data_IF_369690651866
#
_entry.id   IF_369690651866
#
_cell.length_a   1.000
_cell.length_b   1.000
_cell.length_c   1.000
_cell.angle_alpha   90.00
_cell.angle_beta   90.00
_cell.angle_gamma   90.00
#
_symmetry.space_group_name_H-M   'P 1'
#
loop_
_entity.id
_entity.type
_entity.pdbx_description
1 polymer ?
#
# COMPACT_ATOMS: atom_id res chain seq x y z
N UNK A 1 33.39 16.96 -46.98
CA UNK A 1 34.34 16.95 -45.54
C UNK A 1 33.57 17.46 -44.46
N UNK A 2 32.50 17.52 -44.00
CA UNK A 2 31.53 18.23 -43.62
C UNK A 2 31.29 17.70 -41.95
N UNK A 3 31.54 18.64 -41.48
CA UNK A 3 31.19 18.54 -39.61
C UNK A 3 29.77 18.50 -39.28
N UNK A 4 29.46 17.40 -39.29
CA UNK A 4 28.10 17.80 -38.71
C UNK A 4 27.93 18.70 -37.26
N UNK A 5 27.48 19.97 -37.20
CA UNK A 5 26.78 20.68 -35.63
C UNK A 5 26.21 20.22 -34.63
N UNK A 6 26.81 20.76 -33.77
CA UNK A 6 26.36 20.77 -32.60
C UNK A 6 25.06 20.87 -32.19
N UNK A 7 23.94 20.42 -32.25
CA UNK A 7 22.56 20.37 -31.83
C UNK A 7 22.60 21.01 -30.39
N UNK A 8 22.69 22.28 -30.14
CA UNK A 8 21.96 22.79 -28.53
C UNK A 8 21.03 21.77 -27.59
N UNK A 9 21.12 21.71 -26.55
CA UNK A 9 19.62 20.90 -25.95
C UNK A 9 18.56 21.48 -26.35
N UNK A 10 17.28 21.36 -26.64
CA UNK A 10 16.30 21.61 -25.94
C UNK A 10 15.75 21.82 -24.56
N UNK A 11 15.03 22.88 -24.05
CA UNK A 11 14.81 23.49 -22.70
C UNK A 11 13.93 21.54 -22.27
N UNK A 12 13.95 21.31 -21.23
CA UNK A 12 12.87 19.82 -20.54
C UNK A 12 11.77 20.83 -20.47
N UNK A 13 10.93 20.71 -21.21
CA UNK A 13 9.61 20.98 -20.36
C UNK A 13 9.42 20.69 -19.29
N UNK A 14 9.01 21.22 -18.20
CA UNK A 14 9.02 20.83 -16.80
C UNK A 14 7.31 20.32 -16.85
N UNK A 15 7.67 19.36 -16.83
CA UNK A 15 6.49 18.34 -16.46
C UNK A 15 6.19 18.98 -14.76
N UNK A 16 5.10 19.82 -14.65
CA UNK A 16 3.76 20.27 -13.65
C UNK A 16 3.24 19.08 -13.35
N UNK A 17 4.18 17.70 -12.50
CA UNK A 17 3.37 17.20 -11.40
C UNK A 17 1.83 17.63 -11.44
N UNK A 18 1.05 17.77 -11.96
CA UNK A 18 0.01 18.12 -11.26
C UNK A 18 -0.64 17.06 -9.83
N UNK A 19 -0.50 17.71 -8.79
CA UNK A 19 -0.65 17.34 -7.58
C UNK A 19 -2.16 17.60 -7.53
N UNK A 20 -2.96 17.12 -8.23
CA UNK A 20 -4.55 17.06 -8.10
C UNK A 20 -4.70 16.78 -6.66
N UNK A 21 -3.99 17.64 -5.54
CA UNK A 21 -4.82 17.67 -4.66
C UNK A 21 -6.50 17.96 -4.11
N UNK A 22 -6.83 17.30 -5.12
CA UNK A 22 -8.65 17.11 -4.86
C UNK A 22 -8.80 17.00 -3.68
N UNK A 23 -8.69 18.58 -2.72
CA UNK A 23 -9.53 18.40 -1.34
C UNK A 23 -10.94 17.65 -1.36
N UNK A 24 -11.30 16.46 -0.89
CA UNK A 24 -12.45 15.50 -0.86
C UNK A 24 -13.33 16.86 0.00
N UNK A 25 -14.72 17.21 -0.87
CA UNK A 25 -15.40 18.36 0.05
C UNK A 25 -15.73 17.72 0.83
N UNK A 26 -15.88 18.71 1.60
CA UNK A 26 -16.46 18.22 3.24
C UNK A 26 -17.28 19.35 3.60
N UNK A 27 -18.74 19.02 3.80
CA UNK A 27 -19.86 19.94 4.28
C UNK A 27 -20.31 19.43 5.56
N UNK A 28 -20.51 20.66 6.46
CA UNK A 28 -20.84 21.13 8.14
C UNK A 28 -22.06 22.01 7.59
N UNK A 29 -22.60 22.29 6.77
CA UNK A 29 -23.93 23.42 6.43
C UNK A 29 -24.98 22.98 6.22
N UNK A 30 -25.23 21.34 6.76
CA UNK A 30 -26.77 20.79 6.64
C UNK A 30 -27.57 22.16 7.75
N UNK A 31 -28.43 22.76 7.55
CA UNK A 31 -29.39 22.90 9.24
C UNK A 31 -30.16 22.75 9.60
N UNK A 32 -30.74 21.38 9.03
CA UNK A 32 -31.77 20.31 9.62
C UNK A 32 -30.86 19.44 10.45
N UNK A 33 -31.93 19.08 11.44
CA UNK A 33 -31.96 17.50 12.03
C UNK A 33 -32.49 16.52 11.47
N UNK A 34 -32.82 16.30 10.04
CA UNK A 34 -33.81 15.88 9.62
C UNK A 34 -33.06 14.42 8.34
N UNK A 35 -31.47 14.28 8.38
CA UNK A 35 -30.81 13.33 7.92
C UNK A 35 -31.11 13.18 6.24
N UNK A 36 -31.45 14.27 5.66
CA UNK A 36 -31.78 14.90 4.47
C UNK A 36 -30.35 15.67 3.40
N UNK A 37 -29.38 15.58 4.54
CA UNK A 37 -28.57 16.28 3.64
C UNK A 37 -28.57 17.60 2.97
N UNK A 38 -29.01 18.50 3.66
CA UNK A 38 -29.84 19.50 2.98
C UNK A 38 -28.48 20.75 2.93
N UNK A 39 -27.33 20.63 2.46
CA UNK A 39 -26.22 22.03 2.12
C UNK A 39 -26.35 22.09 0.90
N UNK A 40 -25.97 23.65 1.22
CA UNK A 40 -26.33 24.45 0.32
C UNK A 40 -25.19 24.34 -0.84
N UNK A 41 -24.32 23.59 -1.01
CA UNK A 41 -23.41 23.19 -1.90
C UNK A 41 -23.28 22.09 -2.25
N UNK A 42 -24.27 21.20 -1.85
CA UNK A 42 -24.50 20.04 -2.59
C UNK A 42 -25.89 20.04 -3.52
N UNK A 43 -26.98 21.44 -3.00
CA UNK A 43 -27.33 21.54 -3.78
C UNK A 43 -27.54 22.22 -4.61
N UNK A 44 -26.24 22.95 -4.61
CA UNK A 44 -25.88 23.96 -6.33
C UNK A 44 -25.38 22.96 -6.98
N UNK A 45 -24.81 21.74 -6.49
CA UNK A 45 -23.95 20.90 -7.38
C UNK A 45 -24.97 20.03 -8.79
N UNK A 46 -26.38 20.32 -7.77
CA UNK A 46 -27.48 18.74 -8.05
C UNK A 46 -28.71 20.61 -9.33
N UNK A 47 -28.44 21.62 -8.75
CA UNK A 47 -29.01 22.98 -9.52
C UNK A 47 -28.35 22.83 -10.94
N UNK A 48 -28.34 21.73 -11.97
CA UNK A 48 -28.11 21.86 -13.07
C UNK A 48 -28.58 23.31 -13.85
N UNK A 49 -29.93 23.74 -13.78
CA UNK A 49 -30.64 24.48 -14.63
C UNK A 49 -30.22 26.01 -14.09
N UNK A 50 -29.48 25.80 -12.94
CA UNK A 50 -29.05 27.34 -12.28
C UNK A 50 -30.28 28.24 -11.65
N UNK A 51 -31.48 27.48 -11.49
CA UNK A 51 -32.59 28.22 -11.01
C UNK A 51 -32.50 29.03 -9.35
N UNK A 52 -31.69 28.33 -8.94
CA UNK A 52 -31.48 28.59 -7.00
C UNK A 52 -32.26 27.45 -6.51
N UNK A 53 -33.50 26.99 -7.03
CA UNK A 53 -34.27 25.61 -6.32
C UNK A 53 -33.90 24.27 -7.28
N UNK A 54 -33.52 23.41 -6.15
CA UNK A 54 -33.44 22.01 -6.42
C UNK A 54 -34.83 21.16 -6.03
N UNK A 55 -35.42 19.98 -7.25
CA UNK A 55 -36.46 19.73 -6.72
C UNK A 55 -36.00 18.29 -6.93
N UNK A 56 -36.55 17.44 -5.93
CA UNK A 56 -36.48 16.15 -5.86
C UNK A 56 -35.83 15.57 -7.15
N UNK A 57 -36.50 15.49 -8.56
CA UNK A 57 -36.72 15.26 -9.76
C UNK A 57 -35.53 15.98 -10.35
N UNK A 58 -35.09 16.70 -10.26
CA UNK A 58 -33.84 17.14 -10.89
C UNK A 58 -32.82 16.95 -10.22
N UNK A 59 -32.99 17.12 -9.24
CA UNK A 59 -31.32 16.28 -7.92
C UNK A 59 -31.36 14.30 -8.59
N UNK A 60 -32.50 13.73 -9.00
CA UNK A 60 -32.50 12.50 -9.59
C UNK A 60 -31.62 12.88 -10.92
N UNK A 61 -31.87 13.76 -11.59
CA UNK A 61 -32.11 13.79 -13.21
C UNK A 61 -30.50 14.51 -13.33
N UNK A 62 -29.78 15.31 -12.26
CA UNK A 62 -28.73 15.51 -12.18
C UNK A 62 -27.66 14.27 -12.10
N UNK A 63 -27.87 13.18 -11.19
CA UNK A 63 -27.08 11.90 -10.93
C UNK A 63 -27.05 11.99 -12.18
N UNK A 64 -27.86 11.51 -13.09
CA UNK A 64 -27.57 11.21 -14.73
C UNK A 64 -26.35 12.06 -15.44
N UNK A 65 -25.89 13.04 -15.07
CA UNK A 65 -24.95 13.89 -15.35
C UNK A 65 -23.32 13.40 -14.90
N UNK A 66 -22.66 12.48 -16.23
CA UNK A 66 -21.38 12.25 -15.60
C UNK A 66 -20.51 13.02 -14.46
N UNK A 67 -20.29 14.51 -14.76
CA UNK A 67 -19.80 15.11 -13.96
C UNK A 67 -20.16 15.39 -12.30
N UNK A 68 -21.46 15.73 -12.43
CA UNK A 68 -22.35 15.56 -11.38
C UNK A 68 -22.14 14.44 -10.42
N UNK A 69 -21.98 12.87 -10.83
CA UNK A 69 -21.84 12.16 -10.32
C UNK A 69 -20.50 11.95 -9.89
N UNK A 70 -19.87 12.35 -10.27
CA UNK A 70 -17.98 12.05 -9.99
C UNK A 70 -17.82 12.83 -8.92
N UNK A 71 -18.44 13.78 -8.99
CA UNK A 71 -18.18 14.81 -7.46
C UNK A 71 -18.82 14.64 -6.54
N UNK A 72 -20.32 13.80 -6.47
CA UNK A 72 -21.46 13.61 -5.67
C UNK A 72 -20.12 12.34 -4.96
N UNK A 73 -20.02 11.39 -5.59
CA UNK A 73 -19.00 10.02 -5.33
C UNK A 73 -17.94 10.76 -4.56
N UNK A 74 -17.78 11.89 -4.43
CA UNK A 74 -16.44 12.04 -3.11
C UNK A 74 -16.66 13.61 -2.30
N UNK A 75 -18.21 12.99 -2.47
CA UNK A 75 -18.91 14.37 -1.28
C UNK A 75 -18.83 13.75 0.45
N UNK A 76 -18.65 14.31 1.55
CA UNK A 76 -18.10 14.15 2.69
C UNK A 76 -19.28 14.79 3.08
N UNK A 77 -20.69 14.53 3.55
CA UNK A 77 -21.31 15.41 4.43
C UNK A 77 -21.85 15.17 5.78
N UNK A 78 -21.62 15.84 7.02
CA UNK A 78 -21.94 16.02 8.63
C UNK A 78 -23.79 16.19 8.56
N UNK A 79 -24.11 14.92 9.43
CA UNK A 79 -25.58 15.32 9.62
C UNK A 79 -25.90 13.91 10.41
N UNK A 80 -26.48 14.41 11.50
CA UNK A 80 -27.28 13.19 12.17
C UNK A 80 -27.09 11.40 11.63
N UNK A 81 -26.60 10.70 12.72
CA UNK A 81 -26.44 9.43 12.52
C UNK A 81 -28.09 8.71 12.49
N UNK A 82 -27.98 7.65 11.24
CA UNK A 82 -29.23 6.99 11.41
C UNK A 82 -29.38 5.81 12.66
N UNK A 83 -28.38 5.54 13.42
CA UNK A 83 -28.22 4.82 14.46
C UNK A 83 -28.18 4.64 15.72
N UNK A 84 -28.59 6.34 16.14
CA UNK A 84 -28.67 6.21 17.05
C UNK A 84 -29.99 6.43 17.88
N UNK A 85 -30.22 6.30 19.22
CA UNK A 85 -31.85 6.36 19.20
C UNK A 85 -32.28 7.48 19.57
N UNK A 86 -31.37 8.43 19.78
CA UNK A 86 -31.77 10.01 20.10
C UNK A 86 -32.32 10.99 18.69
N UNK A 87 -33.37 11.67 19.10
CA UNK A 87 -33.88 11.91 17.24
C UNK A 87 -34.45 12.08 16.50
N UNK A 88 -35.15 10.76 16.53
CA UNK A 88 -35.25 9.90 15.40
C UNK A 88 -36.80 10.79 14.93
N UNK A 89 -37.62 11.24 15.76
CA UNK A 89 -38.67 11.88 14.93
C UNK A 89 -38.19 13.26 14.32
N UNK A 90 -37.14 13.60 15.06
CA UNK A 90 -36.96 14.71 14.40
C UNK A 90 -36.07 14.76 12.66
N UNK A 91 -35.64 13.53 12.88
CA UNK A 91 -34.91 12.75 11.33
C UNK A 91 -35.74 12.89 10.45
N UNK A 92 -36.99 11.88 10.95
CA UNK A 92 -37.98 11.46 9.76
C UNK A 92 -39.48 12.19 9.91
N UNK A 93 -39.54 13.03 10.89
CA UNK A 93 -40.76 13.61 10.86
C UNK A 93 -41.40 13.93 9.57
N UNK A 94 -39.98 14.31 8.60
CA UNK A 94 -41.22 14.41 7.50
C UNK A 94 -42.12 13.92 6.53
N UNK A 95 -41.34 12.52 7.35
CA UNK A 95 -42.70 11.62 6.21
C UNK A 95 -43.82 11.62 6.75
N UNK A 96 -44.38 12.79 7.41
CA UNK A 96 -46.14 12.51 7.72
C UNK A 96 -46.39 13.50 7.28
N UNK A 97 -45.78 14.15 6.34
CA UNK A 97 -46.28 15.57 5.39
C UNK A 97 -45.59 14.76 3.85
N UNK A 98 -46.82 15.72 2.89
CA UNK A 98 -46.35 15.86 1.64
C UNK A 98 -44.61 16.17 1.36
N UNK A 99 -44.12 15.31 0.91
CA UNK A 99 -42.52 16.00 0.43
C UNK A 99 -42.52 15.65 -1.04
N UNK A 100 -41.32 16.79 -1.87
CA UNK A 100 -41.16 16.15 -2.89
C UNK A 100 -40.57 14.57 -3.18
N UNK A 101 -39.84 14.22 -2.37
CA UNK A 101 -39.51 13.06 -2.62
C UNK A 101 -40.44 11.61 -1.66
N UNK A 102 -41.37 12.09 -1.81
CA UNK A 102 -42.95 11.33 -1.32
C UNK A 102 -44.40 11.84 -1.26
N UNK A 103 -45.09 11.15 -2.26
CA UNK A 103 -45.85 11.72 -3.19
C UNK A 103 -47.12 11.43 -1.94
N UNK A 104 -46.77 10.46 -0.73
CA UNK A 104 -47.87 9.63 -0.16
C UNK A 104 -47.28 9.69 1.43
N UNK A 105 -47.49 10.33 2.08
CA UNK A 105 -46.89 10.57 3.43
C UNK A 105 -47.49 9.47 4.21
N UNK A 106 -46.13 8.56 5.29
CA UNK A 106 -46.78 7.84 6.25
C UNK A 106 -48.00 7.68 7.10
N UNK A 107 -49.19 6.63 7.00
CA UNK A 107 -50.12 6.81 8.22
C UNK A 107 -49.13 7.11 9.80
N UNK A 108 -49.88 7.57 10.46
CA UNK A 108 -49.31 7.03 12.20
C UNK A 108 -49.08 6.33 12.36
N UNK A 109 -49.61 5.12 12.46
CA UNK A 109 -49.72 3.33 12.41
C UNK A 109 -48.26 3.33 11.83
N UNK A 110 -47.90 3.70 10.45
CA UNK A 110 -46.66 2.94 9.68
C UNK A 110 -45.82 3.66 10.28
N UNK A 111 -45.61 4.98 10.63
CA UNK A 111 -44.66 5.61 10.85
C UNK A 111 -44.13 5.10 11.90
N UNK A 112 -45.13 4.91 13.57
CA UNK A 112 -44.64 4.30 14.52
C UNK A 112 -44.08 2.94 14.31
N UNK A 113 -44.36 2.16 13.47
CA UNK A 113 -43.67 1.04 12.83
C UNK A 113 -42.68 0.95 12.84
N UNK A 114 -42.42 2.36 11.98
CA UNK A 114 -40.65 2.47 11.30
C UNK A 114 -40.15 2.90 12.54
N UNK A 115 -40.48 4.19 13.49
CA UNK A 115 -39.71 4.60 14.51
C UNK A 115 -39.62 3.23 15.48
N UNK A 116 -40.40 2.52 15.87
CA UNK A 116 -39.83 1.13 16.76
C UNK A 116 -38.68 0.54 16.09
N UNK A 117 -38.88 0.39 14.61
CA UNK A 117 -37.99 -0.80 14.17
C UNK A 117 -36.49 0.19 14.20
N UNK A 118 -36.41 1.52 14.03
CA UNK A 118 -35.12 2.55 13.67
C UNK A 118 -34.50 2.37 15.37
N UNK A 119 -35.84 2.54 16.19
CA UNK A 119 -34.73 2.29 17.72
C UNK A 119 -33.94 0.96 17.99
N UNK A 120 -35.13 -0.25 17.86
CA UNK A 120 -34.85 -1.80 17.88
C UNK A 120 -32.99 -1.92 16.69
N UNK A 121 -33.14 -1.42 16.20
CA UNK A 121 -31.98 -1.22 15.06
C UNK A 121 -30.48 -0.41 15.43
N UNK A 122 -30.61 1.08 16.32
CA UNK A 122 -29.62 1.90 16.69
C UNK A 122 -29.13 1.40 18.04
N UNK A 123 -28.03 1.58 17.65
CA UNK A 123 -27.06 1.21 18.93
C UNK A 123 -25.70 2.33 19.73
N UNK A 124 -26.37 3.80 18.81
CA UNK A 124 -24.56 4.42 18.40
C UNK A 124 -24.38 4.79 20.17
N UNK A 125 -25.46 5.10 21.04
CA UNK A 125 -25.36 5.34 22.67
C UNK A 125 -25.14 4.11 23.50
N UNK A 126 -25.17 2.83 22.64
CA UNK A 126 -24.16 1.47 23.31
C UNK A 126 -22.89 1.48 23.22
N UNK A 127 -22.15 2.45 22.68
CA UNK A 127 -21.15 2.17 22.48
C UNK A 127 -19.94 2.94 23.31
N UNK A 128 -18.90 2.22 23.94
CA UNK A 128 -18.32 3.10 24.87
C UNK A 128 -17.13 3.00 24.14
N UNK A 129 -16.71 3.96 23.74
CA UNK A 129 -15.50 4.91 22.84
C UNK A 129 -15.24 6.05 23.29
N UNK A 130 -14.37 6.90 23.95
CA UNK A 130 -14.20 8.11 24.09
C UNK A 130 -14.00 8.85 22.97
N UNK A 131 -13.56 8.74 21.97
CA UNK A 131 -13.35 8.69 20.24
C UNK A 131 -14.32 8.80 19.59
N UNK A 132 -15.74 8.06 19.91
CA UNK A 132 -16.80 8.06 19.06
C UNK A 132 -17.45 9.08 18.80
N UNK A 133 -17.94 9.96 18.24
CA UNK A 133 -18.45 11.39 17.73
C UNK A 133 -19.71 11.37 17.89
N UNK A 134 -20.38 12.30 18.67
CA UNK A 134 -21.65 12.65 18.78
C UNK A 134 -22.82 12.25 18.08
N UNK A 135 -23.68 11.90 17.81
CA UNK A 135 -24.61 11.01 16.80
C UNK A 135 -24.88 12.44 15.99
N UNK A 136 -25.19 13.55 16.26
CA UNK A 136 -25.34 14.73 15.37
C UNK A 136 -24.10 15.55 14.10
N UNK A 137 -23.13 14.84 14.72
CA UNK A 137 -21.73 15.22 14.22
C UNK A 137 -20.70 13.98 13.55
N UNK A 138 -22.00 13.34 12.81
CA UNK A 138 -20.96 12.10 11.69
C UNK A 138 -20.65 12.45 10.69
N UNK A 139 -19.48 11.99 10.27
CA UNK A 139 -19.20 12.72 8.74
C UNK A 139 -20.26 11.42 7.79
N UNK A 140 -19.99 11.58 7.11
CA UNK A 140 -20.98 10.11 5.89
C UNK A 140 -20.29 10.62 4.59
N UNK A 141 -20.16 9.59 4.24
CA UNK A 141 -19.30 9.50 2.55
C UNK A 141 -19.94 8.39 1.37
N UNK A 142 -19.93 8.77 0.43
CA UNK A 142 -20.76 7.43 -0.85
C UNK A 142 -18.75 6.14 -0.23
N UNK A 143 -19.39 5.22 0.28
CA UNK A 143 -18.09 4.38 0.01
C UNK A 143 -17.67 3.62 -1.23
N UNK A 144 -18.19 3.97 -2.30
CA UNK A 144 -18.41 3.21 -3.26
C UNK A 144 -16.47 4.05 -4.00
N UNK A 145 -16.36 5.24 -3.88
CA UNK A 145 -15.25 5.61 -4.28
C UNK A 145 -14.15 5.50 -3.53
N UNK A 146 -14.28 5.52 -2.44
CA UNK A 146 -13.40 5.01 -1.24
C UNK A 146 -13.32 3.25 -1.25
N UNK A 147 -13.91 1.88 -1.58
CA UNK A 147 -13.66 0.72 -1.59
C UNK A 147 -12.69 0.82 -3.29
N UNK A 148 -13.11 2.26 -4.04
CA UNK A 148 -12.55 1.93 -5.84
C UNK A 148 -11.14 2.06 -5.26
N UNK A 149 -10.51 3.22 -4.51
CA UNK A 149 -9.55 3.83 -4.37
C UNK A 149 -8.33 2.94 -3.43
N UNK A 150 -9.39 2.18 -2.40
CA UNK A 150 -8.83 1.01 -1.63
C UNK A 150 -8.14 0.11 -2.18
N UNK A 151 -8.87 -0.54 -3.35
CA UNK A 151 -8.38 -1.75 -4.22
C UNK A 151 -7.51 -1.42 -5.26
N UNK A 152 -6.53 -0.35 -5.38
CA UNK A 152 -6.20 -0.22 -6.29
C UNK A 152 -4.29 0.07 -5.61
N UNK A 153 -4.72 -0.17 -3.95
CA UNK A 153 -3.81 0.10 -3.57
C UNK A 153 -2.87 -1.35 -2.89
N UNK A 154 -3.32 -2.67 -3.36
CA UNK A 154 -2.97 -3.32 -3.85
C UNK A 154 -2.65 -4.49 -2.66
N UNK A 155 -2.91 -4.42 -1.15
CA UNK A 155 -2.36 -4.72 -0.12
C UNK A 155 -2.95 -6.03 -0.03
N UNK A 156 -1.85 -6.69 0.43
CA UNK A 156 -2.19 -8.40 1.24
C UNK A 156 -2.02 -8.26 2.11
N UNK A 157 -2.75 -8.98 2.60
CA UNK A 157 -3.09 -9.86 4.47
C UNK A 157 -2.32 -10.68 4.33
N UNK A 158 -2.04 -11.51 5.83
CA UNK A 158 -1.35 -12.45 5.83
C UNK A 158 -1.65 -13.66 5.05
N UNK A 159 -3.36 -13.90 5.68
CA UNK A 159 -4.34 -14.76 4.99
C UNK A 159 -4.29 -14.76 3.42
N UNK A 160 -3.87 -13.40 2.21
CA UNK A 160 -3.81 -13.49 0.94
C UNK A 160 -2.06 -13.86 0.98
N UNK A 161 -0.96 -13.34 1.42
CA UNK A 161 0.41 -13.78 1.27
C UNK A 161 0.17 -15.62 1.64
N UNK A 162 -0.33 -15.96 2.36
CA UNK A 162 -0.22 -17.62 2.95
C UNK A 162 -0.75 -18.42 1.53
N UNK A 163 -1.48 -17.96 0.46
CA UNK A 163 -2.25 -18.50 -0.72
C UNK A 163 -0.94 -18.10 -2.06
N UNK A 164 0.10 -16.98 -1.75
CA UNK A 164 1.13 -17.23 -2.70
C UNK A 164 1.89 -18.81 -2.65
N UNK A 165 2.25 -19.10 -1.68
CA UNK A 165 2.64 -20.33 -1.46
C UNK A 165 2.26 -21.46 -1.98
N UNK A 166 2.73 -22.13 -2.98
CA UNK A 166 2.17 -23.67 -3.36
C UNK A 166 2.09 -24.17 -2.13
N UNK A 167 0.84 -25.49 -2.74
CA UNK A 167 1.22 -26.62 -1.06
C UNK A 167 1.71 -27.28 -1.36
N UNK A 168 2.34 -27.73 -2.68
CA UNK A 168 3.97 -28.57 -2.43
C UNK A 168 5.07 -28.24 -3.59
N UNK A 169 5.89 -28.40 -3.50
CA UNK A 169 6.82 -28.16 -4.63
C UNK A 169 7.90 -29.29 -5.37
N UNK A 170 8.09 -29.36 -6.58
CA UNK A 170 9.12 -31.07 -6.51
C UNK A 170 10.31 -30.47 -6.46
N UNK A 171 11.11 -31.31 -5.60
CA UNK A 171 12.40 -31.63 -5.37
C UNK A 171 12.80 -32.67 -6.20
N UNK A 172 14.28 -33.02 -6.23
CA UNK A 172 15.25 -33.48 -7.39
C UNK A 172 15.95 -33.96 -6.10
N UNK A 173 16.27 -35.84 -5.72
CA UNK A 173 16.67 -36.62 -4.92
C UNK A 173 17.49 -36.90 -5.24
N UNK A 174 18.63 -37.93 -4.65
CA UNK A 174 19.30 -38.77 -5.17
C UNK A 174 19.16 -39.48 -6.68
N UNK A 175 20.09 -39.55 -7.25
CA UNK A 175 19.70 -40.46 -8.70
C UNK A 175 18.75 -39.87 -9.53
N UNK A 176 18.85 -38.76 -9.76
CA UNK A 176 17.13 -37.74 -9.97
C UNK A 176 16.17 -38.59 -9.96
N UNK A 177 15.90 -38.86 -9.25
CA UNK A 177 14.81 -39.48 -8.60
C UNK A 177 13.14 -37.71 -8.06
N UNK A 178 12.72 -37.77 -8.34
CA UNK A 178 11.58 -36.37 -8.54
C UNK A 178 10.33 -36.95 -7.42
N UNK A 179 10.28 -35.91 -6.13
CA UNK A 179 9.57 -35.95 -5.25
C UNK A 179 8.73 -34.74 -4.84
N UNK A 180 7.35 -34.60 -4.25
CA UNK A 180 7.04 -33.98 -4.14
C UNK A 180 7.11 -33.14 -2.42
N UNK A 181 7.22 -32.31 -2.03
CA UNK A 181 8.10 -31.90 -0.87
C UNK A 181 6.64 -30.45 -0.39
N UNK A 182 5.84 -31.00 0.60
CA UNK A 182 5.01 -30.23 1.31
C UNK A 182 5.57 -28.76 1.95
N UNK A 183 4.65 -27.47 1.27
CA UNK A 183 5.25 -26.34 1.70
C UNK A 183 4.22 -25.90 3.02
N UNK A 184 4.71 -26.08 4.06
CA UNK A 184 3.61 -26.21 5.17
C UNK A 184 3.90 -24.17 5.78
N UNK A 185 2.05 -23.82 6.17
CA UNK A 185 2.18 -22.53 7.25
C UNK A 185 3.29 -22.69 8.11
N UNK A 186 4.28 -22.60 8.37
CA UNK A 186 5.26 -22.65 9.52
C UNK A 186 5.10 -21.75 10.06
N UNK A 187 5.48 -22.34 11.59
CA UNK A 187 6.30 -20.31 12.57
C UNK A 187 6.70 -19.56 11.82
N UNK A 188 8.01 -19.83 11.04
CA UNK A 188 8.89 -19.09 10.38
C UNK A 188 7.94 -17.84 9.79
N UNK A 189 7.20 -18.97 8.64
CA UNK A 189 7.25 -18.30 7.31
C UNK A 189 5.82 -17.18 7.85
N UNK A 190 4.69 -17.41 9.39
CA UNK A 190 3.77 -16.46 10.24
C UNK A 190 4.42 -15.26 10.67
N UNK A 191 5.92 -15.43 11.38
CA UNK A 191 6.49 -14.98 11.90
C UNK A 191 7.29 -13.98 10.62
N UNK A 192 7.46 -14.18 10.07
CA UNK A 192 8.50 -13.13 8.30
C UNK A 192 7.11 -12.16 7.88
N UNK A 193 6.16 -12.66 7.66
CA UNK A 193 5.27 -12.35 7.21
C UNK A 193 3.96 -11.15 8.01
N UNK A 194 4.07 -11.60 9.32
CA UNK A 194 3.67 -10.87 10.24
C UNK A 194 4.57 -9.60 10.32
N UNK A 195 5.65 -9.74 10.28
CA UNK A 195 6.63 -8.70 10.50
C UNK A 195 6.93 -7.64 9.52
N UNK A 196 7.04 -8.48 7.88
CA UNK A 196 7.60 -7.56 7.10
C UNK A 196 6.21 -7.33 5.65
N UNK A 197 5.26 -8.09 6.18
CA UNK A 197 3.98 -7.73 5.46
C UNK A 197 3.60 -6.20 4.62
N UNK A 198 3.47 -5.72 6.21
CA UNK A 198 3.06 -4.17 5.73
C UNK A 198 4.73 -3.43 5.07
N UNK A 199 5.60 -3.75 5.14
CA UNK A 199 6.63 -2.99 4.20
C UNK A 199 6.73 -3.54 3.33
N UNK A 200 6.51 -4.92 2.94
CA UNK A 200 6.16 -5.80 1.51
C UNK A 200 5.16 -4.22 1.01
N UNK A 201 3.57 -4.37 1.52
CA UNK A 201 2.44 -3.75 1.36
C UNK A 201 3.08 -2.14 0.37
N UNK A 202 3.98 -1.74 0.89
CA UNK A 202 4.89 -0.16 1.00
C UNK A 202 5.23 -0.68 -0.20
N UNK A 203 6.39 -1.38 0.16
CA UNK A 203 7.42 -1.53 -1.55
C UNK A 203 7.07 -1.78 -2.51
N UNK A 204 5.68 -2.81 -2.84
CA UNK A 204 4.74 -2.41 -3.79
C UNK A 204 4.52 -1.60 -4.78
N UNK A 205 4.01 -0.60 -4.00
CA UNK A 205 3.38 0.63 -4.21
C UNK A 205 4.88 1.33 -4.55
N UNK A 206 4.99 1.55 -3.43
CA UNK A 206 6.65 2.68 -3.48
C UNK A 206 7.40 2.24 -5.50
N UNK A 207 7.54 1.02 -5.66
CA UNK A 207 8.18 0.50 -7.00
C UNK A 207 7.05 0.00 -7.98
N UNK A 208 5.84 0.51 -8.07
CA UNK A 208 4.87 0.36 -8.61
C UNK A 208 4.72 -0.91 -9.28
N UNK A 209 5.27 -2.24 -8.41
CA UNK A 209 4.86 -3.93 -8.28
C UNK A 209 2.88 -3.72 -8.41
N UNK A 210 2.35 -3.65 -8.71
CA UNK A 210 0.85 -2.71 -8.95
C UNK A 210 -0.21 -3.23 -9.56
N UNK A 211 0.53 -4.20 -10.44
CA UNK A 211 -0.11 -4.76 -11.57
C UNK A 211 -0.14 -6.54 -11.69
N UNK A 212 -1.26 -7.34 -12.07
CA UNK A 212 -0.91 -8.81 -11.42
C UNK A 212 -0.04 -9.04 -12.01
N UNK A 213 0.12 -8.97 -13.33
CA UNK A 213 1.62 -9.61 -13.54
C UNK A 213 3.05 -9.40 -13.54
N UNK A 214 3.18 -8.00 -12.85
CA UNK A 214 4.36 -7.70 -11.66
C UNK A 214 4.32 -8.26 -10.52
N UNK A 215 3.30 -8.49 -9.40
CA UNK A 215 3.28 -9.06 -8.47
C UNK A 215 3.27 -10.54 -8.66
N UNK A 216 2.54 -11.04 -9.52
CA UNK A 216 3.39 -12.99 -9.95
C UNK A 216 4.64 -12.96 -10.40
N UNK A 217 5.39 -11.95 -11.04
CA UNK A 217 6.70 -11.80 -11.54
C UNK A 217 7.39 -11.90 -10.06
N UNK A 218 7.38 -11.13 -9.47
CA UNK A 218 7.87 -10.76 -8.11
C UNK A 218 7.89 -11.64 -6.58
N UNK A 219 6.71 -12.09 -6.66
CA UNK A 219 6.97 -13.17 -5.52
C UNK A 219 7.14 -14.67 -6.18
N UNK A 220 7.19 -14.60 -7.58
CA UNK A 220 7.53 -15.67 -8.32
C UNK A 220 9.04 -16.32 -8.05
N UNK A 221 10.10 -14.72 -7.96
CA UNK A 221 11.38 -14.84 -7.41
C UNK A 221 11.92 -14.94 -5.89
N UNK A 222 10.51 -14.32 -5.71
CA UNK A 222 10.99 -13.56 -4.40
C UNK A 222 10.86 -15.26 -3.35
N UNK A 223 9.68 -16.09 -3.32
CA UNK A 223 9.37 -16.78 -3.31
C UNK A 223 10.64 -18.10 -3.03
N UNK A 224 11.07 -18.42 -4.17
CA UNK A 224 12.29 -19.03 -4.31
C UNK A 224 13.84 -19.03 -3.84
N UNK A 225 13.75 -17.40 -3.97
CA UNK A 225 14.81 -16.83 -3.12
C UNK A 225 14.95 -16.97 -1.43
N UNK A 226 13.71 -16.92 -0.81
CA UNK A 226 13.84 -16.85 0.47
C UNK A 226 13.04 -18.32 1.28
N UNK A 227 13.50 -19.41 0.11
CA UNK A 227 12.74 -20.77 0.63
C UNK A 227 11.66 -20.75 1.19
N UNK A 228 10.44 -20.47 0.27
CA UNK A 228 9.30 -19.74 0.24
C UNK A 228 8.65 -19.58 1.42
N UNK A 229 9.18 -18.20 1.31
CA UNK A 229 9.25 -16.82 2.21
C UNK A 229 9.46 -17.06 4.03
N UNK A 230 10.55 -18.07 4.37
CA UNK A 230 10.59 -18.29 5.28
C UNK A 230 11.92 -17.87 5.62
N UNK A 231 12.88 -17.76 5.21
CA UNK A 231 14.01 -17.30 5.61
C UNK A 231 14.74 -15.40 4.60
N UNK A 232 15.17 -14.66 5.34
CA UNK A 232 15.63 -13.41 4.62
C UNK A 232 17.24 -13.72 4.70
N UNK A 233 18.02 -14.48 4.87
CA UNK A 233 19.56 -14.29 5.08
C UNK A 233 19.76 -15.76 4.73
N UNK A 234 20.93 -16.31 3.77
CA UNK A 234 21.33 -17.20 3.33
C UNK A 234 22.22 -17.43 4.63
N UNK A 235 23.03 -16.55 5.43
CA UNK A 235 24.08 -17.07 6.15
C UNK A 235 24.90 -18.64 5.95
N UNK A 236 25.45 -18.47 4.77
CA UNK A 236 26.56 -19.30 4.37
C UNK A 236 28.00 -19.01 4.99
N UNK A 237 28.60 -19.17 5.73
CA UNK A 237 30.15 -18.70 5.69
C UNK A 237 31.06 -19.25 5.04
N UNK A 238 30.39 -20.65 4.59
CA UNK A 238 31.02 -21.45 3.86
C UNK A 238 31.51 -20.41 2.11
N UNK A 239 30.41 -20.10 1.61
CA UNK A 239 30.67 -19.11 0.20
C UNK A 239 31.52 -18.47 -0.18
N UNK A 240 32.06 -18.41 -1.05
CA UNK A 240 33.72 -17.42 -1.74
C UNK A 240 33.07 -15.98 -1.14
N UNK A 241 31.64 -15.52 -1.87
CA UNK A 241 31.13 -14.20 -1.54
C UNK A 241 30.64 -13.66 0.29
N UNK A 242 30.78 -15.10 0.90
CA UNK A 242 30.86 -14.80 2.23
C UNK A 242 31.65 -13.46 2.94
N UNK A 243 31.56 -12.18 3.78
CA UNK A 243 29.81 -11.93 4.05
C UNK A 243 28.99 -10.93 3.14
N UNK A 244 29.33 -10.49 2.19
CA UNK A 244 28.23 -10.37 1.01
C UNK A 244 27.02 -11.33 0.38
N UNK A 245 26.95 -12.38 1.42
CA UNK A 245 25.90 -13.33 0.94
C UNK A 245 24.08 -12.83 0.76
N UNK A 246 23.35 -13.85 0.33
CA UNK A 246 21.88 -13.09 -0.20
C UNK A 246 21.46 -12.55 1.31
N UNK A 247 20.71 -11.34 1.18
CA UNK A 247 19.88 -11.02 1.96
C UNK A 247 18.58 -10.19 1.40
N UNK A 248 17.55 -10.64 1.91
CA UNK A 248 16.28 -10.08 1.88
C UNK A 248 15.31 -10.98 0.81
N UNK A 249 14.44 -10.05 0.13
CA UNK A 249 13.11 -10.61 -0.64
C UNK A 249 13.60 -11.37 -1.75
N UNK A 250 14.40 -10.79 -2.46
CA UNK A 250 15.40 -10.79 -4.09
C UNK A 250 16.87 -11.29 -3.63
N UNK A 251 17.00 -11.80 -2.10
CA UNK A 251 18.76 -12.21 -1.72
C UNK A 251 19.75 -11.21 -3.09
N UNK A 252 19.86 -10.15 -2.81
CA UNK A 252 20.75 -8.94 -2.87
C UNK A 252 22.19 -9.29 -2.18
N UNK A 253 22.88 -9.95 -3.38
CA UNK A 253 24.40 -10.31 -3.00
C UNK A 253 25.36 -9.36 -3.67
N UNK A 254 26.78 -10.10 -3.23
CA UNK A 254 27.25 -9.33 -3.70
C UNK A 254 28.01 -7.54 -3.34
N UNK A 255 29.12 -6.98 -3.01
CA UNK A 255 29.41 -5.85 -2.63
C UNK A 255 29.10 -4.61 -3.29
N UNK A 256 28.67 -4.72 -4.75
CA UNK A 256 28.54 -4.20 -5.42
C UNK A 256 27.18 -3.20 -5.50
N UNK A 257 26.33 -4.37 -5.05
CA UNK A 257 24.79 -4.26 -5.25
C UNK A 257 24.67 -3.70 -3.95
N UNK A 258 25.14 -3.96 -2.89
CA UNK A 258 24.77 -3.38 -1.58
C UNK A 258 25.13 -2.13 -1.45
N UNK A 259 26.40 -1.56 -1.96
CA UNK A 259 27.31 -0.29 -1.99
C UNK A 259 26.17 0.73 -3.15
N UNK A 260 25.58 -0.02 -4.02
CA UNK A 260 24.78 0.79 -5.05
C UNK A 260 23.06 0.66 -4.37
N UNK A 261 22.39 -0.01 -3.58
CA UNK A 261 21.64 -0.01 -2.41
C UNK A 261 21.78 1.15 -1.66
N UNK A 262 22.68 1.39 -1.28
CA UNK A 262 22.92 2.26 -0.17
C UNK A 262 23.06 3.62 -0.89
N UNK A 263 23.51 3.53 -1.75
CA UNK A 263 23.77 5.01 -2.81
C UNK A 263 22.27 5.36 -2.88
N UNK A 264 21.61 4.52 -3.43
CA UNK A 264 19.77 4.84 -3.93
C UNK A 264 19.30 5.06 -2.79
N UNK A 265 19.87 4.31 -1.23
CA UNK A 265 18.96 5.73 0.01
C UNK A 265 19.61 6.72 0.11
N UNK A 266 20.82 7.15 -0.20
CA UNK A 266 20.96 8.64 -0.23
C UNK A 266 22.15 8.32 0.95
N UNK A 267 22.56 7.58 1.42
CA UNK A 267 23.43 7.18 2.74
C UNK A 267 24.81 6.44 2.06
N UNK A 268 25.42 5.94 0.75
CA UNK A 268 26.31 6.10 0.65
C UNK A 268 27.56 6.74 0.11
N UNK A 269 27.29 8.04 0.81
CA UNK A 269 28.32 9.02 1.23
C UNK A 269 28.92 8.90 2.47
N UNK A 270 28.82 8.63 2.90
CA UNK A 270 29.30 8.06 4.59
C UNK A 270 30.04 6.90 4.10
N UNK A 271 30.32 6.59 3.22
CA UNK A 271 31.21 5.41 2.86
C UNK A 271 32.47 6.04 2.02
N UNK A 272 33.84 6.29 2.09
CA UNK A 272 34.56 6.91 1.52
C UNK A 272 35.10 5.81 0.16
N UNK A 273 35.70 6.76 -1.04
CA UNK A 273 35.58 5.79 -2.02
C UNK A 273 36.56 5.08 -2.03
N UNK A 274 37.94 5.21 -1.20
CA UNK A 274 39.11 4.27 -0.87
C UNK A 274 38.50 3.06 -0.22
N UNK A 275 37.20 3.24 0.76
CA UNK A 275 36.66 1.84 1.18
C UNK A 275 36.49 1.53 -0.24
N UNK A 276 35.16 1.69 -0.48
CA UNK A 276 34.73 1.36 -1.71
C UNK A 276 35.71 -0.04 -2.14
N UNK A 277 36.37 1.15 -3.13
CA UNK A 277 37.20 0.29 -3.75
C UNK A 277 38.20 -1.14 -3.32
N UNK A 278 38.58 -0.86 -1.97
CA UNK A 278 39.02 -1.93 -1.15
C UNK A 278 38.20 -3.22 -1.11
N UNK A 279 37.03 -2.54 -0.55
CA UNK A 279 35.70 -4.16 -0.69
C UNK A 279 35.57 -4.39 -1.87
N UNK A 280 35.47 -4.02 -2.70
CA UNK A 280 35.53 -4.51 -4.20
C UNK A 280 36.91 -5.43 -4.71
N UNK A 281 38.13 -4.63 -4.44
CA UNK A 281 38.76 -5.47 -4.30
C UNK A 281 38.96 -7.05 -3.56
N UNK A 282 39.01 -6.91 -2.55
CA UNK A 282 38.85 -7.82 -1.65
C UNK A 282 37.72 -8.93 -2.13
N UNK A 283 36.65 -9.06 -2.77
CA UNK A 283 35.57 -9.30 -3.23
C UNK A 283 36.23 -9.86 -4.61
N UNK A 284 36.96 -9.13 -5.62
CA UNK A 284 37.32 -9.69 -6.55
C UNK A 284 38.53 -10.87 -6.51
N UNK A 285 39.59 -10.46 -5.21
CA UNK A 285 40.55 -11.53 -4.73
C UNK A 285 40.03 -12.73 -4.62
N UNK A 286 38.75 -12.69 -3.73
CA UNK A 286 38.02 -13.84 -3.20
C UNK A 286 37.07 -14.51 -4.34
N UNK A 287 36.79 -13.99 -5.39
CA UNK A 287 36.42 -14.76 -6.76
C UNK A 287 37.36 -15.51 -7.22
N UNK A 288 38.43 -14.82 -7.14
CA UNK A 288 39.32 -15.34 -7.93
C UNK A 288 40.45 -16.46 -7.56
N UNK A 289 40.15 -16.42 -6.15
CA UNK A 289 41.09 -17.61 -5.15
C UNK A 289 39.54 -18.37 -4.03
N UNK A 290 38.78 -18.71 -5.18
CA UNK A 290 37.64 -19.34 -4.20
C UNK A 290 37.84 -20.19 -2.48
N UNK A 291 38.71 -21.36 -3.13
CA UNK A 291 39.23 -22.03 -1.97
C UNK A 291 39.32 -21.14 -0.80
N UNK A 292 40.14 -20.35 -1.01
CA UNK A 292 40.60 -19.39 0.27
C UNK A 292 40.01 -18.42 -0.05
N UNK A 293 38.43 -18.22 0.14
CA UNK A 293 38.35 -16.37 0.03
C UNK A 293 37.91 -16.04 1.60
N UNK A 294 37.80 -16.78 1.82
CA UNK A 294 37.37 -15.82 3.40
C UNK A 294 39.37 -15.43 3.56
N UNK A 295 40.23 -15.84 3.32
CA UNK A 295 41.69 -14.72 3.68
C UNK A 295 41.02 -13.41 3.00
N UNK A 296 40.51 -13.57 1.70
CA UNK A 296 40.89 -11.71 1.52
C UNK A 296 39.08 -11.29 1.60
N UNK A 297 37.99 -11.80 1.46
CA UNK A 297 36.49 -11.40 1.74
C UNK A 297 36.33 -10.81 3.50
N UNK A 298 36.64 -11.65 4.38
CA UNK A 298 36.08 -11.19 5.71
C UNK A 298 35.98 -9.59 6.36
N UNK A 299 35.26 -9.16 7.00
CA UNK A 299 34.69 -8.04 7.49
C UNK A 299 36.54 -7.71 8.20
N UNK A 300 37.12 -7.95 8.64
CA UNK A 300 38.62 -7.93 8.94
C UNK A 300 39.49 -7.61 8.31
N UNK A 301 39.04 -8.11 6.88
CA UNK A 301 40.57 -8.24 5.67
C UNK A 301 40.06 -6.94 5.10
N UNK A 302 38.52 -7.04 4.40
CA UNK A 302 37.92 -6.05 3.35
C UNK A 302 37.64 -4.42 4.07
N UNK A 303 37.86 -4.22 5.15
CA UNK A 303 38.28 -3.35 5.82
C UNK A 303 36.73 -2.37 6.41
N UNK A 304 35.62 -3.82 5.66
CA UNK A 304 33.48 -3.24 6.10
C UNK A 304 33.67 -2.01 7.38
N UNK A 305 33.64 -1.00 7.12
CA UNK A 305 33.19 -0.14 8.46
C UNK A 305 32.05 -0.90 8.76
N UNK A 306 32.18 -0.36 10.61
CA UNK A 306 30.86 -0.62 11.38
C UNK A 306 29.64 -0.33 10.90
N UNK A 307 29.64 0.62 10.42
CA UNK A 307 28.19 1.01 9.77
C UNK A 307 28.00 0.66 8.44
N UNK A 308 28.61 -0.09 7.73
CA UNK A 308 28.80 -0.94 6.29
C UNK A 308 27.91 -2.61 6.65
N UNK A 309 29.04 -3.07 8.00
CA UNK A 309 28.58 -4.17 8.88
C UNK A 309 26.92 -4.35 9.23
N UNK A 310 26.47 -3.17 9.96
CA UNK A 310 24.96 -2.94 10.39
C UNK A 310 24.08 -2.45 8.97
N UNK A 311 24.22 -1.80 8.07
CA UNK A 311 23.72 -1.11 7.12
C UNK A 311 23.34 -3.28 6.23
N UNK A 312 24.45 -3.81 6.35
CA UNK A 312 23.78 -5.28 5.58
C UNK A 312 23.17 -5.72 6.60
N UNK A 313 23.28 -6.31 7.96
CA UNK A 313 22.55 -6.75 8.79
C UNK A 313 20.85 -6.60 8.69
N UNK A 314 20.95 -5.30 8.47
CA UNK A 314 19.08 -5.00 8.37
C UNK A 314 18.85 -5.43 7.12
N UNK A 315 19.47 -5.73 6.01
CA UNK A 315 18.99 -6.28 5.11
C UNK A 315 18.06 -7.99 5.30
N UNK A 316 18.96 -8.58 5.82
CA UNK A 316 18.57 -9.79 6.18
C UNK A 316 17.25 -9.76 7.58
N UNK A 317 17.02 -11.14 8.17
CA UNK A 317 15.94 -11.60 9.48
C UNK A 317 16.74 -10.85 10.49
N UNK A 318 18.31 -11.38 10.46
CA UNK A 318 19.16 -11.62 11.94
C UNK A 318 18.76 -10.62 13.23
N UNK A 319 17.76 -9.46 12.84
CA UNK A 319 17.50 -8.74 13.91
C UNK A 319 16.29 -7.81 13.22
N UNK A 320 14.67 -8.81 13.29
CA UNK A 320 13.80 -7.77 12.94
C UNK A 320 13.54 -6.62 13.93
N UNK A 321 14.11 -6.37 14.73
CA UNK A 321 14.10 -5.35 15.78
C UNK A 321 14.83 -4.17 15.29
N UNK A 322 15.48 -3.85 14.51
CA UNK A 322 16.28 -2.85 14.23
C UNK A 322 15.78 -2.19 12.25
N UNK A 323 15.65 -2.71 11.71
CA UNK A 323 14.62 -2.24 9.98
C UNK A 323 14.14 -3.47 9.83
N UNK A 324 12.70 -2.77 10.03
CA UNK A 324 11.38 -3.87 8.96
C UNK A 324 11.18 -3.37 7.90
N UNK A 325 11.87 -2.03 7.12
CA UNK A 325 11.95 -1.95 5.74
C UNK A 325 12.51 -2.26 5.08
N UNK A 326 13.98 -2.09 5.49
CA UNK A 326 15.13 -2.86 4.57
C UNK A 326 15.00 -4.10 3.92
N UNK A 327 14.78 -5.32 4.36
CA UNK A 327 14.71 -6.32 3.14
C UNK A 327 13.34 -6.14 2.46
N UNK A 328 12.34 -5.49 2.21
CA UNK A 328 11.40 -5.04 1.37
C UNK A 328 12.33 -3.74 0.85
N UNK A 329 12.70 -2.84 1.13
CA UNK A 329 13.01 -1.89 0.33
C UNK A 329 14.50 -2.24 -0.68
N UNK A 330 15.57 -3.29 -0.31
CA UNK A 330 16.24 -3.61 -1.05
C UNK A 330 15.46 -4.35 -2.71
N UNK A 331 14.83 -5.24 -2.19
CA UNK A 331 14.29 -6.16 -2.57
C UNK A 331 13.93 -4.81 -4.17
N UNK A 332 12.73 -4.18 -3.80
CA UNK A 332 12.11 -3.31 -4.54
C UNK A 332 12.90 -2.01 -5.42
N UNK A 333 14.50 -1.92 -4.86
CA UNK A 333 15.76 -1.61 -5.54
C UNK A 333 16.00 -1.84 -6.53
N UNK A 334 16.25 -3.23 -6.51
CA UNK A 334 16.50 -4.54 -7.35
C UNK A 334 15.90 -5.34 -7.96
N UNK A 335 14.67 -5.30 -7.93
CA UNK A 335 13.79 -5.44 -9.20
C UNK A 335 14.04 -4.05 -10.03
N UNK A 336 13.81 -2.82 -9.61
CA UNK A 336 13.65 -1.69 -10.40
C UNK A 336 15.35 -2.14 -11.35
N UNK A 337 16.18 -2.08 -10.54
CA UNK A 337 17.88 -2.21 -11.13
C UNK A 337 17.71 -3.02 -12.65
N UNK A 338 16.73 -4.42 -12.11
CA UNK A 338 17.04 -5.26 -13.14
C UNK A 338 15.65 -4.93 -14.43
N UNK A 339 14.85 -4.25 -13.87
CA UNK A 339 13.95 -3.97 -15.17
C UNK A 339 14.29 -2.49 -15.64
N UNK A 340 15.21 -1.76 -15.71
CA UNK A 340 15.79 -1.14 -16.32
C UNK A 340 16.74 -2.01 -17.38
N UNK A 341 16.88 -3.04 -17.38
CA UNK A 341 18.33 -3.49 -18.21
C UNK A 341 17.45 -4.42 -19.35
N UNK A 342 16.32 -4.21 -19.27
CA UNK A 342 14.93 -4.92 -20.41
C UNK A 342 13.97 -3.64 -21.16
N UNK A 343 14.87 -2.51 -21.68
CA UNK A 343 14.14 -1.56 -22.14
C UNK A 343 15.07 -1.43 -23.12
#
# INVERSE_FOLDING_TARGET
MDQPSLMKPHPAHSGKSASLQTRTPAFDSDPTPDSLCDSPTVKKWLDVNRSGQVTHAEAVGALDIEAVRQRMAHAVCKFPTEWSKAGLEARYNWLKSPHEALTNPLSDPDFNRLMDHARDLAFWEDIHDADLPPANECWHFPPTTFIRQFRTCAWFSASEFKQFLPREVLREGPHHAVYYENVDWTVPRRSLIAAHGPSLNKMLRKYSVNSPRRVATFFGNAMQETIWLSVLHENNPNMWYYPWDGRGFLQLTHPENYLGYWDFKGIGNQISQEIRNRVLHAHAMANSHRPQAQQYNSDSVNEATPIMIQWRSHVGDHDISLDLVAPSDSAGFYWSKMGSQLR
#
